data_IF_726553261686
#
_entry.id   IF_726553261686
#
_cell.length_a   1.000
_cell.length_b   1.000
_cell.length_c   1.000
_cell.angle_alpha   90.00
_cell.angle_beta   90.00
_cell.angle_gamma   90.00
#
_symmetry.space_group_name_H-M   'P 1'
#
loop_
_entity.id
_entity.type
_entity.pdbx_description
1 polymer ?
#
# COMPACT_ATOMS: atom_id res chain seq x y z
N UNK A 1 -29.24 2.80 3.28
CA UNK A 1 -29.02 4.31 2.99
C UNK A 1 -27.43 4.16 2.68
N UNK A 2 -26.54 4.01 2.70
CA UNK A 2 -25.04 3.89 2.44
C UNK A 2 -24.55 5.11 2.02
N UNK A 3 -23.91 5.86 2.74
CA UNK A 3 -23.25 7.31 2.49
C UNK A 3 -22.27 6.49 1.75
N UNK A 4 -21.86 6.95 0.55
CA UNK A 4 -20.61 7.46 -0.35
C UNK A 4 -19.68 7.91 0.83
N UNK A 5 -18.64 7.09 1.28
CA UNK A 5 -17.56 7.89 2.35
C UNK A 5 -16.46 8.19 0.90
N UNK A 6 -16.58 9.78 1.10
CA UNK A 6 -15.81 10.55 0.41
C UNK A 6 -14.40 10.17 -0.09
N UNK A 7 -13.78 8.99 -0.81
CA UNK A 7 -12.85 8.83 -0.99
C UNK A 7 -12.12 9.81 -2.32
N UNK A 8 -11.55 10.67 -2.47
CA UNK A 8 -10.89 11.48 -2.86
C UNK A 8 -9.52 12.13 -2.08
N UNK A 9 -8.21 11.20 -2.14
CA UNK A 9 -7.21 11.54 -1.16
C UNK A 9 -5.99 12.04 -1.90
N UNK A 10 -6.55 12.04 -3.13
CA UNK A 10 -5.80 12.94 -4.23
C UNK A 10 -5.90 13.99 -4.62
N UNK A 11 -5.40 15.19 -4.42
CA UNK A 11 -5.52 16.63 -4.72
C UNK A 11 -5.95 16.37 -6.41
N UNK A 12 -6.11 17.51 -6.88
CA UNK A 12 -5.91 17.91 -8.68
C UNK A 12 -4.90 17.55 -9.25
N UNK A 13 -3.80 18.17 -7.98
CA UNK A 13 -2.78 18.65 -8.78
C UNK A 13 -1.77 17.10 -8.78
N UNK A 14 -2.21 16.40 -7.32
CA UNK A 14 -1.47 14.73 -7.84
C UNK A 14 -2.40 13.92 -8.91
N UNK A 15 -3.37 14.44 -9.24
CA UNK A 15 -3.85 13.55 -10.64
C UNK A 15 -3.43 14.09 -11.81
N UNK A 16 -2.93 15.41 -11.66
CA UNK A 16 -2.18 15.97 -12.85
C UNK A 16 -0.75 15.22 -12.40
N UNK A 17 -0.05 15.18 -12.07
CA UNK A 17 1.23 14.67 -11.77
C UNK A 17 1.27 13.12 -12.10
N UNK A 18 -0.08 12.29 -11.61
CA UNK A 18 0.15 11.19 -12.62
C UNK A 18 -0.33 11.01 -13.45
N UNK A 19 -1.19 11.47 -14.46
CA UNK A 19 -1.46 11.73 -15.39
C UNK A 19 -0.30 12.23 -16.69
N UNK A 20 0.62 13.18 -15.70
CA UNK A 20 1.99 13.56 -16.66
C UNK A 20 3.08 12.32 -16.52
N UNK A 21 3.27 11.44 -15.17
CA UNK A 21 4.01 10.50 -15.00
C UNK A 21 3.79 9.29 -16.36
N UNK A 22 2.40 9.31 -16.74
CA UNK A 22 1.65 8.11 -17.46
C UNK A 22 1.90 8.38 -18.75
N UNK A 23 2.72 9.84 -18.92
CA UNK A 23 2.55 10.59 -20.51
C UNK A 23 1.40 11.32 -20.79
N UNK A 24 0.41 10.86 -20.44
CA UNK A 24 -1.14 11.07 -20.87
C UNK A 24 -1.65 12.69 -20.55
N UNK A 25 -1.72 13.43 -21.78
CA UNK A 25 -2.72 14.20 -21.70
C UNK A 25 -4.02 14.99 -21.03
N UNK A 26 -4.29 15.56 -19.70
CA UNK A 26 -5.08 15.79 -19.03
C UNK A 26 -6.73 15.52 -19.69
N UNK A 27 -6.23 16.40 -21.31
CA UNK A 27 -7.54 16.38 -21.65
C UNK A 27 -7.96 15.24 -22.74
N UNK A 28 -7.12 14.44 -23.04
CA UNK A 28 -7.07 12.64 -23.32
C UNK A 28 -7.97 12.02 -22.38
N UNK A 29 -7.36 12.25 -21.30
CA UNK A 29 -7.29 11.28 -20.00
C UNK A 29 -8.81 11.33 -19.73
N UNK A 30 -9.40 13.04 -19.63
CA UNK A 30 -10.62 12.93 -19.07
C UNK A 30 -12.11 12.68 -20.21
N UNK A 31 -11.70 13.04 -21.83
CA UNK A 31 -12.68 12.72 -22.53
C UNK A 31 -13.88 13.90 -22.36
N UNK A 32 -13.32 14.46 -21.82
CA UNK A 32 -14.71 15.90 -21.43
C UNK A 32 -15.04 15.82 -19.80
N UNK A 33 -14.58 15.14 -18.88
CA UNK A 33 -14.94 14.75 -18.21
C UNK A 33 -14.59 15.65 -16.66
N UNK A 34 -14.52 15.72 -15.74
CA UNK A 34 -13.38 16.08 -14.62
C UNK A 34 -12.41 14.91 -14.47
N UNK A 35 -11.45 15.37 -13.72
CA UNK A 35 -9.91 14.88 -13.75
C UNK A 35 -10.43 13.56 -12.76
N UNK A 36 -11.28 14.07 -11.70
CA UNK A 36 -11.55 13.29 -10.36
C UNK A 36 -12.46 11.84 -11.09
N UNK A 37 -12.81 11.77 -12.52
CA UNK A 37 -13.38 10.76 -12.97
C UNK A 37 -12.55 9.97 -13.55
N UNK A 38 -11.22 9.87 -13.92
CA UNK A 38 -10.66 9.19 -14.54
C UNK A 38 -10.41 7.96 -13.68
N UNK A 39 -10.43 6.59 -14.03
CA UNK A 39 -9.84 5.40 -13.75
C UNK A 39 -8.48 4.52 -14.12
N UNK A 40 -8.23 3.56 -13.77
CA UNK A 40 -7.21 2.80 -14.47
C UNK A 40 -7.51 2.21 -15.63
N UNK A 41 -8.79 2.21 -16.08
CA UNK A 41 -9.57 1.37 -17.14
C UNK A 41 -9.52 2.25 -18.04
N UNK A 42 -9.75 3.36 -18.38
CA UNK A 42 -9.46 4.39 -19.04
C UNK A 42 -7.89 5.03 -19.44
N UNK A 43 -6.84 4.29 -18.48
CA UNK A 43 -5.65 4.89 -18.61
C UNK A 43 -5.21 3.71 -19.58
N UNK A 44 -5.55 2.71 -18.88
CA UNK A 44 -4.72 1.30 -20.07
C UNK A 44 -5.01 1.72 -21.65
N UNK A 45 -5.54 2.04 -22.22
CA UNK A 45 -5.65 2.11 -24.16
C UNK A 45 -4.48 3.74 -24.07
N UNK A 46 -4.27 4.12 -23.07
CA UNK A 46 -3.52 5.59 -23.36
C UNK A 46 -2.33 5.84 -22.84
N UNK A 47 -1.50 4.67 -22.04
CA UNK A 47 -0.52 4.18 -21.77
C UNK A 47 0.61 3.44 -22.54
N UNK A 48 1.33 3.74 -22.92
CA UNK A 48 2.58 3.08 -23.71
C UNK A 48 3.23 1.84 -22.57
N UNK A 49 3.73 0.89 -23.02
CA UNK A 49 3.81 0.10 -22.44
C UNK A 49 5.66 0.07 -22.89
N UNK A 50 6.83 0.69 -22.44
CA UNK A 50 8.06 0.27 -23.31
C UNK A 50 8.46 -1.10 -22.42
N UNK A 51 9.48 -1.92 -23.36
CA UNK A 51 9.77 -3.57 -23.00
C UNK A 51 9.55 -4.10 -22.33
N UNK A 52 8.79 -5.15 -21.60
CA UNK A 52 8.69 -5.38 -20.45
C UNK A 52 9.87 -6.67 -19.99
N UNK A 53 10.92 -6.63 -20.94
CA UNK A 53 11.85 -7.58 -20.56
C UNK A 53 13.16 -7.22 -19.44
N UNK A 54 12.55 -6.13 -18.63
CA UNK A 54 13.34 -5.88 -17.29
C UNK A 54 12.48 -6.49 -16.18
N UNK A 55 11.30 -6.23 -16.06
CA UNK A 55 10.35 -6.95 -15.01
C UNK A 55 10.40 -8.27 -15.33
N UNK A 56 10.29 -9.43 -16.65
CA UNK A 56 10.49 -10.16 -16.57
C UNK A 56 11.47 -11.37 -16.09
N UNK A 57 12.64 -10.61 -16.16
CA UNK A 57 13.96 -10.95 -15.61
C UNK A 57 14.03 -10.92 -13.98
N UNK A 58 13.21 -9.91 -13.70
CA UNK A 58 12.85 -9.22 -12.15
C UNK A 58 12.23 -10.26 -11.59
N UNK A 59 10.97 -10.67 -12.18
CA UNK A 59 10.71 -11.87 -11.39
C UNK A 59 10.68 -13.14 -11.73
N UNK A 60 11.26 -13.77 -12.65
CA UNK A 60 12.02 -15.08 -12.72
C UNK A 60 12.57 -14.99 -11.56
N UNK A 61 13.81 -13.93 -11.75
CA UNK A 61 14.68 -14.10 -10.37
C UNK A 61 13.75 -14.52 -8.84
N UNK A 62 13.34 -13.38 -8.86
CA UNK A 62 12.02 -14.00 -7.52
C UNK A 62 11.59 -15.45 -7.51
N UNK A 63 11.15 -15.45 -8.35
CA UNK A 63 10.26 -16.75 -8.60
C UNK A 63 12.16 -17.81 -8.20
N UNK A 64 12.68 -18.05 -8.63
CA UNK A 64 14.02 -18.72 -8.51
C UNK A 64 14.78 -18.90 -7.22
N UNK A 65 14.78 -17.56 -6.64
CA UNK A 65 15.42 -17.17 -5.28
C UNK A 65 14.82 -17.42 -4.28
N UNK A 66 13.61 -18.23 -4.35
CA UNK A 66 12.76 -18.68 -3.01
C UNK A 66 13.39 -19.51 -2.31
N UNK A 67 13.55 -19.42 -0.95
CA UNK A 67 14.03 -20.57 -0.06
C UNK A 67 12.88 -21.83 0.68
N UNK A 68 11.86 -21.81 0.09
CA UNK A 68 11.27 -22.59 0.22
C UNK A 68 9.53 -22.68 -0.57
N UNK A 69 8.26 -23.10 -0.15
CA UNK A 69 7.37 -23.42 -1.04
C UNK A 69 6.29 -22.62 -0.22
N UNK A 70 5.81 -21.41 -1.57
CA UNK A 70 4.51 -20.68 -1.33
C UNK A 70 3.30 -21.40 -0.60
N UNK A 71 2.80 -22.11 0.83
CA UNK A 71 1.62 -22.19 0.99
C UNK A 71 0.65 -21.75 0.53
N UNK A 72 0.09 -22.31 -0.53
CA UNK A 72 -1.07 -21.93 -0.70
C UNK A 72 -2.65 -21.89 -0.09
N UNK A 73 -2.76 -23.25 0.52
CA UNK A 73 -3.93 -23.59 1.67
C UNK A 73 -3.98 -22.33 2.47
N UNK A 74 -2.50 -21.79 2.90
CA UNK A 74 -2.34 -21.05 4.57
C UNK A 74 -2.68 -19.80 3.51
N UNK A 75 -2.01 -19.52 2.29
CA UNK A 75 -2.34 -18.25 1.57
C UNK A 75 -3.68 -17.47 1.35
N UNK A 76 -4.38 -18.60 1.06
CA UNK A 76 -5.65 -17.87 0.75
C UNK A 76 -6.72 -18.38 2.31
N UNK A 77 -6.32 -18.92 2.99
CA UNK A 77 -7.27 -19.03 3.80
C UNK A 77 -6.95 -17.77 4.84
N UNK A 78 -5.81 -16.94 5.38
CA UNK A 78 -5.50 -15.77 5.79
C UNK A 78 -5.38 -14.92 5.25
N UNK A 79 -5.69 -14.77 3.69
CA UNK A 79 -6.24 -13.62 2.35
C UNK A 79 -7.59 -13.20 2.86
N UNK A 80 -8.34 -14.66 2.95
CA UNK A 80 -9.84 -14.00 3.29
C UNK A 80 -10.16 -13.74 4.87
N UNK A 81 -9.16 -14.05 5.41
CA UNK A 81 -8.90 -13.50 7.21
C UNK A 81 -8.60 -11.42 6.45
N UNK A 82 -7.95 -11.45 5.64
CA UNK A 82 -7.52 -9.73 5.78
C UNK A 82 -8.83 -9.51 4.75
N UNK A 83 -9.74 -9.95 3.87
CA UNK A 83 -10.52 -9.43 3.34
C UNK A 83 -11.60 -9.24 4.47
N UNK A 84 -11.90 -9.82 5.36
CA UNK A 84 -12.92 -9.85 6.28
C UNK A 84 -12.45 -8.10 7.30
N UNK A 85 -10.91 -8.45 7.48
CA UNK A 85 -10.38 -7.55 8.38
C UNK A 85 -11.16 -6.07 7.08
N UNK A 86 -10.72 -5.97 5.86
CA UNK A 86 -10.90 -4.76 5.36
C UNK A 86 -12.70 -4.28 4.94
N UNK A 87 -13.14 -5.81 5.18
CA UNK A 87 -15.03 -5.73 5.44
C UNK A 87 -15.38 -4.77 6.88
N UNK A 88 -14.55 -5.25 7.76
CA UNK A 88 -14.74 -4.53 9.15
C UNK A 88 -14.63 -3.27 9.34
N UNK A 89 -13.54 -2.86 9.02
CA UNK A 89 -13.52 -0.99 8.99
C UNK A 89 -14.52 -0.12 9.31
N UNK A 90 -15.75 -0.45 8.62
CA UNK A 90 -16.87 0.56 8.88
C UNK A 90 -17.43 -0.11 10.54
N UNK A 91 -17.46 -1.02 11.08
CA UNK A 91 -17.62 -1.16 12.32
C UNK A 91 -16.66 -1.02 13.08
N UNK A 92 -15.26 -1.13 12.88
CA UNK A 92 -14.45 -0.54 13.89
C UNK A 92 -14.33 1.38 13.84
N UNK A 93 -14.75 1.86 12.86
CA UNK A 93 -14.97 3.31 12.92
C UNK A 93 -15.91 3.51 13.35
N UNK A 94 -17.70 2.80 13.60
CA UNK A 94 -18.22 3.45 14.31
C UNK A 94 -18.17 3.17 15.38
N UNK A 95 -17.02 2.04 16.22
CA UNK A 95 -16.87 1.80 17.76
C UNK A 95 -16.27 3.21 18.07
N UNK A 96 -15.67 3.81 16.89
CA UNK A 96 -14.38 4.70 17.40
C UNK A 96 -13.52 4.61 18.14
N UNK A 97 -13.27 5.40 19.54
CA UNK A 97 -11.83 5.24 19.79
C UNK A 97 -12.11 4.22 20.91
N UNK A 98 -11.07 2.99 20.95
CA UNK A 98 -11.30 2.04 21.58
C UNK A 98 -11.29 2.05 23.22
N UNK A 99 -11.97 1.44 23.96
CA UNK A 99 -12.11 1.32 25.48
C UNK A 99 -11.24 0.70 26.00
N UNK A 100 -10.48 0.92 27.19
CA UNK A 100 -9.26 0.14 27.44
C UNK A 100 -9.13 -1.29 27.68
N UNK A 101 -8.54 -1.96 26.79
CA UNK A 101 -8.59 -3.51 27.22
C UNK A 101 -9.25 -3.79 25.61
N UNK A 102 -9.57 -2.95 24.69
CA UNK A 102 -10.33 -3.15 23.53
C UNK A 102 -9.04 -3.39 22.26
N UNK A 103 -9.07 -4.53 21.12
CA UNK A 103 -8.07 -4.53 20.49
C UNK A 103 -8.05 -4.11 19.23
N UNK A 104 -9.26 -3.25 18.77
CA UNK A 104 -10.65 -3.32 17.32
C UNK A 104 -9.20 -3.28 16.43
N UNK A 105 -8.58 -2.37 16.58
CA UNK A 105 -7.13 -2.29 15.39
C UNK A 105 -5.99 -3.22 14.78
N UNK A 106 -5.34 -3.70 16.35
CA UNK A 106 -4.70 -5.06 16.56
C UNK A 106 -5.49 -6.44 15.88
N UNK A 107 -6.97 -6.37 16.08
CA UNK A 107 -7.15 -7.81 15.55
C UNK A 107 -7.75 -7.91 13.93
N UNK A 108 -7.36 -6.26 13.61
CA UNK A 108 -7.77 -6.45 11.90
C UNK A 108 -6.42 -7.11 11.27
N UNK A 109 -5.51 -6.85 11.81
CA UNK A 109 -3.77 -7.27 11.21
C UNK A 109 -3.42 -9.20 11.56
N UNK A 110 -4.24 -9.94 12.69
CA UNK A 110 -3.81 -11.27 12.96
C UNK A 110 -3.65 -12.27 11.86
N UNK A 111 -4.86 -11.92 10.62
CA UNK A 111 -4.63 -13.09 9.78
C UNK A 111 -3.15 -12.41 8.39
N UNK A 112 -2.98 -11.23 8.46
CA UNK A 112 -2.05 -10.48 7.60
C UNK A 112 -0.65 -10.98 8.47
N UNK A 113 -0.62 -10.74 9.90
CA UNK A 113 0.63 -11.41 10.51
C UNK A 113 1.07 -13.00 10.14
N UNK A 114 -0.14 -13.89 9.88
CA UNK A 114 0.39 -15.23 9.85
C UNK A 114 1.10 -15.23 8.29
N UNK A 115 0.87 -14.32 7.33
CA UNK A 115 1.03 -14.49 6.40
C UNK A 115 2.18 -14.05 5.60
N UNK A 116 3.03 -12.70 6.57
CA UNK A 116 3.75 -11.66 6.68
C UNK A 116 5.28 -12.94 7.27
N UNK A 117 4.60 -13.84 8.43
CA UNK A 117 5.59 -14.79 8.84
C UNK A 117 5.90 -15.86 7.64
N UNK A 118 4.95 -16.68 7.47
CA UNK A 118 5.30 -17.51 6.08
C UNK A 118 5.81 -16.92 4.60
N UNK A 119 5.66 -15.77 4.65
CA UNK A 119 6.62 -15.14 3.77
C UNK A 119 8.06 -14.86 3.99
N UNK A 120 8.09 -14.37 5.22
CA UNK A 120 9.17 -14.70 5.41
C UNK A 120 10.11 -16.02 5.91
N UNK A 121 9.63 -17.02 6.01
CA UNK A 121 10.10 -18.45 6.11
C UNK A 121 10.68 -18.28 4.94
N UNK A 122 9.77 -18.48 3.73
CA UNK A 122 9.89 -18.63 2.18
C UNK A 122 11.06 -18.28 1.80
N UNK A 123 11.21 -17.21 3.00
CA UNK A 123 12.69 -16.28 1.80
C UNK A 123 11.70 -15.29 1.18
N UNK A 124 10.46 -15.02 0.81
CA UNK A 124 9.98 -14.07 -0.55
C UNK A 124 10.34 -12.79 -0.28
N UNK A 125 10.65 -12.01 0.98
CA UNK A 125 11.20 -10.53 1.20
C UNK A 125 12.50 -10.51 0.90
N UNK A 126 13.25 -11.49 1.36
CA UNK A 126 14.96 -11.67 1.18
C UNK A 126 14.82 -11.15 -0.64
N UNK A 127 14.24 -12.70 -1.07
CA UNK A 127 14.43 -12.84 -2.58
C UNK A 127 13.84 -11.21 -3.04
N UNK A 128 12.82 -10.71 -2.79
CA UNK A 128 12.23 -9.34 -3.09
C UNK A 128 13.50 -8.31 -3.19
N UNK A 129 13.60 -8.14 -2.13
CA UNK A 129 14.98 -7.09 -2.00
C UNK A 129 16.34 -7.03 -2.86
N UNK A 130 16.72 -8.67 -2.98
CA UNK A 130 17.97 -8.87 -3.88
C UNK A 130 17.95 -8.67 -5.90
N UNK A 131 16.04 -8.97 -6.00
CA UNK A 131 16.03 -9.02 -7.15
C UNK A 131 15.10 -7.36 -7.59
N UNK A 132 14.49 -6.46 -7.14
CA UNK A 132 13.99 -5.26 -7.13
C UNK A 132 14.73 -4.59 -6.31
N UNK A 133 14.86 -3.18 -7.77
CA UNK A 133 15.73 -1.85 -7.85
C UNK A 133 15.05 -0.89 -6.28
N UNK A 134 16.07 0.14 -6.39
CA UNK A 134 15.17 0.86 -5.12
C UNK A 134 14.08 1.48 -5.78
N UNK A 135 13.44 2.45 -5.43
CA UNK A 135 12.49 3.58 -5.71
C UNK A 135 13.29 4.43 -6.37
N UNK A 136 13.46 5.26 -7.58
CA UNK A 136 13.99 6.39 -8.11
C UNK A 136 12.55 6.35 -9.15
N UNK A 137 12.44 7.92 -9.55
CA UNK A 137 11.48 8.28 -10.17
C UNK A 137 10.93 7.82 -11.53
N UNK A 138 12.32 7.08 -12.07
CA UNK A 138 12.05 6.30 -13.50
C UNK A 138 11.55 4.95 -12.96
N UNK A 139 12.03 3.99 -12.10
CA UNK A 139 11.65 2.97 -11.43
C UNK A 139 9.90 3.36 -10.81
N UNK A 140 9.70 4.02 -10.31
CA UNK A 140 8.13 4.41 -10.13
C UNK A 140 7.68 4.82 -11.39
N UNK A 141 7.91 5.65 -12.62
CA UNK A 141 7.11 5.63 -13.36
C UNK A 141 7.25 4.65 -14.13
N UNK A 142 7.77 3.56 -14.29
CA UNK A 142 7.73 2.49 -15.37
C UNK A 142 6.76 1.27 -14.16
N UNK A 143 6.93 1.32 -13.24
CA UNK A 143 6.31 0.71 -12.83
C UNK A 143 4.89 0.64 -12.57
N UNK A 144 4.54 2.24 -12.36
CA UNK A 144 2.86 2.59 -12.64
C UNK A 144 3.09 2.28 -13.65
N UNK A 145 3.26 2.72 -15.43
CA UNK A 145 2.69 2.12 -16.15
C UNK A 145 2.56 0.58 -16.22
N UNK A 146 3.21 0.02 -15.78
CA UNK A 146 3.08 -1.62 -15.56
C UNK A 146 1.61 -1.85 -14.76
N UNK A 147 1.61 -1.26 -13.80
CA UNK A 147 0.39 -1.52 -13.20
C UNK A 147 -0.71 -0.99 -13.70
N UNK A 148 -0.93 0.50 -14.36
CA UNK A 148 -2.28 0.12 -15.20
C UNK A 148 -2.75 -0.77 -16.05
N UNK A 149 -1.47 -1.61 -16.98
CA UNK A 149 -1.70 -2.93 -17.40
C UNK A 149 -2.05 -4.06 -16.80
N UNK A 150 -1.82 -3.79 -15.83
CA UNK A 150 -1.97 -5.42 -14.64
C UNK A 150 -3.23 -5.05 -14.49
N UNK A 151 -4.18 -6.21 -15.13
CA UNK A 151 -5.49 -6.80 -14.77
C UNK A 151 -5.80 -6.81 -13.88
N UNK A 152 -5.09 -7.51 -13.03
CA UNK A 152 -5.09 -8.47 -12.01
C UNK A 152 -5.29 -7.63 -10.76
N UNK A 153 -4.17 -5.66 -11.05
CA UNK A 153 -4.30 -4.88 -9.81
C UNK A 153 -5.73 -4.69 -9.32
N UNK A 154 -6.80 -4.23 -10.99
CA UNK A 154 -8.05 -4.00 -9.92
C UNK A 154 -8.77 -4.97 -10.27
N UNK A 155 -8.57 -5.98 -10.42
CA UNK A 155 -9.91 -7.23 -9.83
C UNK A 155 -9.60 -7.50 -8.65
N UNK A 156 -8.08 -7.72 -7.89
CA UNK A 156 -7.70 -7.76 -7.03
C UNK A 156 -8.53 -6.99 -6.12
N UNK A 157 -7.74 -5.63 -5.93
CA UNK A 157 -9.01 -4.80 -5.04
C UNK A 157 -9.95 -4.56 -5.02
N UNK A 158 -10.94 -4.56 -6.52
CA UNK A 158 -12.38 -4.55 -6.36
C UNK A 158 -12.93 -6.11 -5.62
N UNK A 159 -11.94 -7.56 -5.33
CA UNK A 159 -12.28 -8.64 -4.82
C UNK A 159 -12.65 -7.83 -2.91
N UNK A 160 -11.82 -6.62 -2.87
CA UNK A 160 -11.94 -6.25 -1.21
C UNK A 160 -12.31 -5.15 -0.75
N UNK A 161 -13.61 -4.74 -2.26
CA UNK A 161 -14.35 -3.76 -1.76
C UNK A 161 -13.89 -2.87 -2.32
N UNK A 162 -12.70 -2.24 -3.02
CA UNK A 162 -12.09 -1.02 -3.62
C UNK A 162 -12.99 -0.80 -4.92
N UNK A 163 -13.51 0.34 -4.83
CA UNK A 163 -14.20 1.25 -6.39
C UNK A 163 -12.91 1.79 -7.22
N UNK A 164 -13.29 1.80 -8.35
CA UNK A 164 -12.36 2.39 -9.98
C UNK A 164 -11.67 3.53 -9.01
N UNK A 165 -12.42 4.42 -8.53
CA UNK A 165 -11.72 5.60 -8.03
C UNK A 165 -10.80 5.43 -7.03
N UNK A 166 -10.88 4.33 -6.38
CA UNK A 166 -10.08 4.17 -4.83
C UNK A 166 -8.97 3.41 -5.50
N UNK A 167 -8.89 2.63 -6.36
CA UNK A 167 -8.03 2.17 -7.31
C UNK A 167 -6.95 2.84 -7.86
N UNK A 168 -8.00 3.77 -8.82
CA UNK A 168 -6.48 4.92 -8.95
C UNK A 168 -6.15 6.09 -8.41
N UNK A 169 -6.37 6.70 -7.04
CA UNK A 169 -6.40 6.84 -6.14
C UNK A 169 -5.02 6.26 -5.25
N UNK A 170 -5.23 5.25 -5.02
CA UNK A 170 -3.93 4.35 -4.53
C UNK A 170 -2.93 4.41 -5.44
N UNK A 171 -2.87 4.50 -6.70
CA UNK A 171 -1.39 4.18 -7.73
C UNK A 171 -1.15 5.92 -7.73
N UNK A 172 -2.23 6.50 -7.55
CA UNK A 172 -1.44 7.95 -8.45
C UNK A 172 -1.30 8.82 -6.90
N UNK A 173 -1.51 7.89 -5.95
CA UNK A 173 -0.59 8.53 -4.45
C UNK A 173 0.72 7.77 -4.55
N UNK A 174 1.04 7.09 -4.47
CA UNK A 174 2.21 6.40 -4.92
C UNK A 174 3.32 6.96 -5.64
N UNK A 175 2.74 8.02 -6.83
CA UNK A 175 3.17 8.65 -7.73
C UNK A 175 3.34 9.91 -7.01
N UNK A 176 2.50 10.50 -6.41
CA UNK A 176 2.77 11.89 -5.40
C UNK A 176 3.74 11.45 -4.78
N UNK A 177 3.80 10.56 -3.85
CA UNK A 177 5.05 10.49 -2.89
C UNK A 177 6.36 10.11 -3.39
N UNK A 178 6.59 9.96 -4.55
CA UNK A 178 8.16 9.41 -5.39
C UNK A 178 9.09 10.09 -4.76
N UNK A 179 9.25 10.87 -3.50
CA UNK A 179 10.28 11.62 -3.03
C UNK A 179 10.44 11.01 -1.60
N UNK A 180 9.55 10.58 -1.37
CA UNK A 180 9.57 9.95 0.18
C UNK A 180 9.92 8.39 -0.31
N UNK A 181 9.27 7.72 -1.02
CA UNK A 181 9.68 6.64 -1.57
C UNK A 181 10.82 6.32 -1.87
N UNK A 182 11.62 7.28 -2.02
CA UNK A 182 13.06 7.13 -2.70
C UNK A 182 13.97 7.63 -0.91
N UNK A 183 13.30 7.83 -0.23
CA UNK A 183 14.15 7.93 1.43
C UNK A 183 13.74 6.04 1.86
N UNK A 184 13.40 5.23 1.47
CA UNK A 184 12.93 3.68 1.55
C UNK A 184 14.53 3.10 1.09
N UNK A 185 15.15 2.73 1.79
CA UNK A 185 16.76 2.81 0.56
C UNK A 185 16.62 1.02 0.99
N UNK A 186 17.18 -0.45 0.15
CA UNK A 186 17.38 -1.53 0.76
C UNK A 186 18.52 -1.51 1.29
N UNK A 187 18.52 -2.58 1.92
CA UNK A 187 19.29 -3.11 2.85
C UNK A 187 21.13 -3.02 1.97
N UNK A 188 21.38 -3.45 1.24
CA UNK A 188 22.27 -3.37 0.20
C UNK A 188 22.89 -2.38 -0.03
N UNK A 189 21.92 -0.85 -0.26
CA UNK A 189 22.11 0.38 -0.17
C UNK A 189 23.11 0.71 0.82
N UNK A 190 22.94 0.37 2.59
CA UNK A 190 23.46 0.73 3.37
C UNK A 190 24.69 0.01 3.90
N UNK A 191 24.69 -1.03 3.33
CA UNK A 191 26.01 -1.77 3.47
C UNK A 191 27.04 -1.29 2.31
N UNK A 192 26.68 -0.58 1.18
CA UNK A 192 27.50 0.16 0.20
C UNK A 192 27.89 1.87 0.84
N UNK A 193 27.06 2.36 1.43
CA UNK A 193 27.01 3.57 1.78
C UNK A 193 26.94 3.50 3.77
N UNK A 194 27.37 3.26 4.16
CA UNK A 194 26.98 2.87 6.02
C UNK A 194 27.18 4.01 6.54
N UNK A 195 25.82 3.95 7.31
CA UNK A 195 25.87 5.03 8.22
C UNK A 195 26.10 4.55 9.90
N UNK A 196 27.05 5.25 9.94
CA UNK A 196 27.55 5.33 11.71
C UNK A 196 27.05 4.78 12.99
N UNK A 197 25.31 4.95 12.90
CA UNK A 197 24.12 4.14 13.67
C UNK A 197 23.79 3.23 13.30
N UNK A 198 23.59 2.85 11.87
CA UNK A 198 22.47 1.66 11.46
C UNK A 198 24.14 0.61 11.01
N UNK A 199 23.51 -0.74 11.77
CA UNK A 199 24.47 -2.06 11.32
C UNK A 199 22.88 -2.12 10.36
N UNK A 200 23.64 -2.64 9.31
CA UNK A 200 22.49 -3.35 7.96
C UNK A 200 22.01 -4.55 8.31
N UNK A 201 23.19 -5.46 9.45
CA UNK A 201 22.54 -6.98 9.87
C UNK A 201 21.02 -7.02 10.25
N UNK A 202 20.71 -6.17 11.06
CA UNK A 202 19.33 -5.77 12.14
C UNK A 202 18.84 -4.61 11.21
N UNK A 203 18.75 -4.22 9.76
CA UNK A 203 17.73 -3.66 8.89
C UNK A 203 17.17 -4.89 8.09
N UNK A 204 15.96 -5.18 8.33
CA UNK A 204 14.97 -6.61 7.30
C UNK A 204 14.60 -5.41 6.37
N UNK A 205 14.64 -6.43 5.43
CA UNK A 205 14.24 -6.11 3.62
C UNK A 205 13.16 -5.13 3.08
N UNK A 206 13.69 -4.35 2.44
CA UNK A 206 12.49 -3.03 2.14
C UNK A 206 11.08 -3.64 2.40
N UNK A 207 10.83 -4.94 1.48
CA UNK A 207 9.37 -5.16 1.67
C UNK A 207 9.28 -5.86 2.72
N UNK A 208 9.81 -6.14 3.22
CA UNK A 208 9.45 -6.71 4.77
C UNK A 208 9.35 -5.46 6.31
N UNK A 209 9.87 -4.44 5.53
CA UNK A 209 10.09 -3.43 6.51
C UNK A 209 8.66 -2.32 6.02
N UNK A 210 8.38 -2.48 4.87
CA UNK A 210 6.80 -2.02 4.17
C UNK A 210 5.67 -2.59 4.96
N UNK A 211 5.76 -3.93 4.40
CA UNK A 211 4.51 -4.84 5.07
C UNK A 211 4.36 -5.23 6.05
N UNK A 212 5.39 -5.37 7.20
CA UNK A 212 5.40 -5.85 8.42
C UNK A 212 4.98 -4.15 9.27
N UNK A 213 5.75 -2.95 8.78
CA UNK A 213 5.70 -2.08 9.24
C UNK A 213 4.37 -1.37 8.82
N UNK A 214 3.43 -1.24 8.24
CA UNK A 214 2.09 -1.07 7.86
C UNK A 214 0.99 -1.96 8.62
N UNK A 215 1.67 -3.15 9.19
CA UNK A 215 0.85 -4.24 10.37
C UNK A 215 1.18 -3.34 11.83
N UNK A 216 2.60 -3.27 11.97
CA UNK A 216 2.70 -2.57 13.70
C UNK A 216 1.97 -0.97 13.41
N UNK A 217 1.67 -0.69 12.38
CA UNK A 217 1.36 1.11 12.49
C UNK A 217 -0.34 0.55 12.83
N UNK A 218 -0.86 -0.44 12.37
CA UNK A 218 -2.18 -0.57 12.28
C UNK A 218 -2.52 -1.02 14.14
N UNK A 219 -1.68 -2.18 14.19
CA UNK A 219 -1.46 -2.69 15.90
C UNK A 219 -1.58 -1.58 17.16
N UNK A 220 -0.88 -0.58 16.42
CA UNK A 220 -0.37 0.36 17.22
C UNK A 220 -1.23 1.38 17.73
N UNK A 221 -2.71 1.54 16.58
CA UNK A 221 -3.36 2.70 17.05
C UNK A 221 -4.45 2.74 18.21
N UNK A 222 -4.28 1.09 18.45
CA UNK A 222 -5.33 1.10 19.66
C UNK A 222 -4.97 1.68 20.99
N UNK A 223 -3.70 1.59 21.13
CA UNK A 223 -3.07 2.87 21.94
C UNK A 223 -3.05 3.52 21.59
N UNK A 224 -3.11 4.46 20.42
CA UNK A 224 -2.44 5.45 20.13
C UNK A 224 -3.78 6.63 20.37
N UNK A 225 -4.77 6.00 19.65
CA UNK A 225 -6.31 6.55 19.83
C UNK A 225 -6.60 6.76 20.78
N UNK A 226 -6.64 5.89 21.77
CA UNK A 226 -6.96 6.39 23.64
C UNK A 226 -5.95 7.07 24.48
N UNK A 227 -4.76 6.99 24.07
CA UNK A 227 -3.63 8.21 24.41
C UNK A 227 -3.82 9.52 23.94
N UNK A 228 -3.93 9.88 22.48
CA UNK A 228 -4.73 11.05 22.37
C UNK A 228 -6.35 11.49 22.33
N UNK A 229 -7.40 10.54 22.82
CA UNK A 229 -8.62 10.78 22.68
C UNK A 229 -9.46 12.37 22.15
N UNK A 230 -8.58 13.04 23.10
CA UNK A 230 -8.76 14.57 23.45
C UNK A 230 -8.18 15.48 22.16
N UNK A 231 -7.73 14.84 21.51
CA UNK A 231 -7.32 15.63 20.14
C UNK A 231 -7.63 15.35 18.70
N UNK A 232 -8.79 14.13 18.92
CA UNK A 232 -9.21 13.20 18.13
C UNK A 232 -10.68 14.31 17.40
N UNK A 233 -10.48 14.18 16.08
CA UNK A 233 -12.06 15.16 15.20
C UNK A 233 -12.63 13.31 14.60
N UNK A 234 -13.58 13.71 14.27
CA UNK A 234 -14.42 12.71 13.52
C UNK A 234 -13.57 12.36 12.09
N UNK A 235 -12.70 13.74 11.32
CA UNK A 235 -12.19 14.03 10.25
C UNK A 235 -10.99 13.19 10.43
N UNK A 236 -10.10 13.38 11.62
CA UNK A 236 -8.94 12.39 11.36
C UNK A 236 -9.19 10.82 11.67
N UNK A 237 -10.30 10.47 12.69
CA UNK A 237 -10.64 8.91 12.49
C UNK A 237 -11.39 8.70 11.15
N UNK A 238 -11.89 9.81 10.55
CA UNK A 238 -12.26 9.11 8.80
C UNK A 238 -10.71 8.73 8.17
N UNK A 239 -10.50 9.75 8.01
CA UNK A 239 -8.68 9.79 7.50
C UNK A 239 -8.16 8.28 7.74
N UNK A 240 -7.87 8.21 9.38
CA UNK A 240 -6.80 7.30 9.95
C UNK A 240 -7.29 6.19 9.05
N UNK A 241 -9.39 5.61 9.17
CA UNK A 241 -9.50 4.33 8.83
C UNK A 241 -9.39 4.13 7.08
N UNK A 242 -9.57 4.90 6.44
CA UNK A 242 -8.96 5.60 4.69
C UNK A 242 -7.48 4.96 5.09
N UNK A 243 -6.47 5.34 5.78
CA UNK A 243 -5.42 4.99 6.07
C UNK A 243 -4.75 3.20 6.20
N UNK A 244 -5.80 2.90 7.20
CA UNK A 244 -6.25 1.44 7.18
C UNK A 244 -6.06 0.69 5.95
N UNK A 245 -7.36 1.17 5.88
CA UNK A 245 -7.72 0.33 4.24
C UNK A 245 -6.78 0.09 3.52
N UNK A 246 -6.23 1.40 3.06
CA UNK A 246 -5.35 1.39 1.36
C UNK A 246 -4.22 0.59 2.05
N UNK A 247 -3.67 0.19 3.76
CA UNK A 247 -2.69 -0.60 3.84
C UNK A 247 -2.77 -1.75 3.87
N UNK A 248 -4.40 -2.39 4.43
CA UNK A 248 -4.53 -3.64 4.39
C UNK A 248 -4.47 -3.90 2.80
N UNK A 249 -5.18 -3.35 2.23
CA UNK A 249 -5.46 -3.25 0.22
C UNK A 249 -4.21 -3.33 -0.21
N UNK A 250 -2.83 -2.50 0.06
CA UNK A 250 -1.46 -2.74 -0.44
C UNK A 250 -0.97 -4.04 0.48
N UNK A 251 -1.48 -4.33 1.65
CA UNK A 251 -1.03 -5.93 1.90
C UNK A 251 -1.47 -7.19 1.22
N UNK A 252 -2.86 -6.87 0.94
CA UNK A 252 -3.70 -8.03 0.30
C UNK A 252 -2.99 -8.37 -1.05
N UNK A 253 -2.63 -7.22 -1.70
CA UNK A 253 -2.33 -6.94 -2.81
C UNK A 253 -0.95 -8.14 -3.27
N UNK A 254 0.08 -7.73 -2.43
CA UNK A 254 1.16 -8.64 -1.54
C UNK A 254 1.15 -9.41 -1.76
N UNK A 255 0.12 -10.08 -1.01
CA UNK A 255 -0.03 -11.54 -0.90
C UNK A 255 -0.75 -12.20 -1.64
N UNK A 256 -1.79 -11.76 -2.74
CA UNK A 256 -2.33 -12.50 -3.91
C UNK A 256 -1.07 -12.20 -4.78
N UNK A 257 0.09 -11.53 -4.78
CA UNK A 257 1.39 -11.79 -5.75
C UNK A 257 2.02 -13.10 -5.41
N UNK A 258 1.76 -13.28 -4.36
CA UNK A 258 2.57 -14.27 -3.76
C UNK A 258 1.93 -15.50 -3.64
N UNK A 259 0.61 -15.36 -3.35
CA UNK A 259 -0.57 -16.72 -3.86
C UNK A 259 -0.47 -17.10 -5.08
N UNK A 260 -0.44 -16.27 -6.29
CA UNK A 260 -0.39 -17.00 -7.24
C UNK A 260 0.80 -17.18 -8.16
N UNK A 261 1.90 -16.43 -7.34
CA UNK A 261 3.31 -16.96 -7.97
C UNK A 261 3.21 -18.77 -7.46
N UNK A 262 2.75 -19.10 -5.28
CA UNK A 262 2.99 -20.00 -5.60
C UNK A 262 1.70 -20.99 -6.05
N UNK A 263 0.97 -20.64 -6.88
CA UNK A 263 -0.10 -21.49 -7.52
C UNK A 263 0.49 -21.55 -9.37
N UNK A 264 1.68 -20.69 -9.76
CA UNK A 264 2.26 -20.84 -10.98
C UNK A 264 1.34 -19.75 -11.86
N UNK A 265 0.28 -19.28 -11.31
CA UNK A 265 -0.47 -18.44 -11.94
C UNK A 265 0.05 -16.92 -12.58
N UNK A 266 0.94 -16.50 -12.25
CA UNK A 266 1.63 -15.16 -12.39
C UNK A 266 2.57 -15.04 -13.05
N UNK A 267 2.62 -14.27 -14.36
CA UNK A 267 3.66 -13.52 -14.80
C UNK A 267 4.94 -13.02 -14.51
N UNK A 268 5.86 -13.12 -14.98
CA UNK A 268 7.27 -12.34 -14.24
C UNK A 268 7.17 -11.09 -14.42
N UNK A 269 6.47 -10.88 -15.51
CA UNK A 269 6.32 -8.91 -15.24
C UNK A 269 5.50 -8.69 -14.17
N UNK A 270 4.37 -9.33 -13.93
CA UNK A 270 3.42 -9.42 -13.21
C UNK A 270 3.56 -9.27 -11.73
N UNK A 271 4.20 -10.47 -11.42
CA UNK A 271 5.05 -10.32 -10.35
C UNK A 271 5.83 -9.45 -9.60
N UNK A 272 6.38 -8.69 -10.99
CA UNK A 272 7.40 -8.49 -10.39
C UNK A 272 6.54 -6.38 -10.50
N UNK A 273 6.00 -5.95 -11.06
CA UNK A 273 4.81 -4.92 -10.74
C UNK A 273 4.22 -5.08 -9.65
N UNK A 274 3.80 -6.19 -9.16
CA UNK A 274 2.72 -5.72 -8.24
C UNK A 274 3.24 -5.73 -7.07
N UNK A 275 4.51 -6.65 -6.71
CA UNK A 275 5.31 -6.70 -5.75
C UNK A 275 5.76 -5.35 -5.06
N UNK A 276 6.59 -4.68 -6.10
CA UNK A 276 6.73 -3.54 -6.60
C UNK A 276 5.76 -2.12 -6.04
N UNK A 277 4.93 -2.37 -7.04
CA UNK A 277 3.60 -1.53 -6.16
C UNK A 277 2.90 -1.56 -5.05
N UNK A 278 2.57 -3.19 -4.53
CA UNK A 278 2.14 -3.26 -3.11
C UNK A 278 3.00 -2.04 -2.64
N UNK A 279 4.54 -2.70 -2.22
CA UNK A 279 5.56 -2.56 -1.61
C UNK A 279 5.36 -0.96 -1.40
N UNK A 280 5.01 -0.50 -2.78
CA UNK A 280 5.18 1.82 -2.67
C UNK A 280 3.78 2.01 -1.81
N UNK A 281 2.61 1.13 -2.27
CA UNK A 281 1.48 1.31 -1.49
C UNK A 281 1.26 1.58 0.09
N UNK A 282 2.03 0.37 0.33
CA UNK A 282 2.27 -0.11 2.04
C UNK A 282 2.95 1.17 2.52
N UNK A 283 4.02 1.51 1.59
CA UNK A 283 5.14 2.74 2.40
C UNK A 283 4.32 3.92 2.25
N UNK A 284 3.14 4.41 1.28
CA UNK A 284 2.77 5.75 1.18
C UNK A 284 2.09 5.66 2.33
N UNK A 285 0.95 4.63 1.95
CA UNK A 285 -0.13 4.60 3.21
C UNK A 285 0.50 4.89 4.83
N UNK A 286 1.06 4.10 4.93
CA UNK A 286 1.91 4.45 6.27
C UNK A 286 2.68 5.81 6.73
N UNK A 287 2.81 6.14 5.61
CA UNK A 287 3.56 8.04 5.32
C UNK A 287 2.04 8.83 5.41
N UNK A 288 1.16 8.60 5.13
CA UNK A 288 -0.26 9.05 4.77
C UNK A 288 -0.91 8.56 6.36
N UNK A 289 -1.27 7.60 7.27
CA UNK A 289 -1.30 7.44 8.53
C UNK A 289 -1.03 8.62 9.53
N UNK A 290 0.45 8.63 9.48
CA UNK A 290 1.22 9.07 9.96
C UNK A 290 0.75 11.24 9.99
N UNK A 291 0.71 11.66 8.80
CA UNK A 291 0.49 13.08 8.94
C UNK A 291 -0.77 13.02 9.39
N UNK A 292 -1.92 12.06 8.98
CA UNK A 292 -3.72 11.98 8.52
C UNK A 292 -3.79 12.10 10.55
N UNK A 293 -2.94 10.87 10.95
CA UNK A 293 -3.68 10.61 12.62
C UNK A 293 -2.76 10.95 13.80
N UNK A 294 -1.43 10.92 13.24
CA UNK A 294 -0.65 10.49 14.11
C UNK A 294 -0.10 12.02 14.47
N UNK A 295 0.64 12.82 13.74
CA UNK A 295 1.09 14.22 13.67
C UNK A 295 -0.13 15.14 13.90
N UNK A 296 -0.70 14.48 15.13
CA UNK A 296 -2.07 16.22 15.07
C UNK A 296 -1.11 17.51 15.40
N UNK A 297 -1.78 18.24 14.39
CA UNK A 297 -1.16 19.81 14.60
C UNK A 297 -2.30 20.52 15.62
N UNK A 298 -1.50 21.84 15.77
CA UNK A 298 -2.99 22.55 16.13
C UNK A 298 -4.08 23.35 15.57
N UNK A 299 -3.89 22.85 14.63
CA UNK A 299 -5.09 23.29 13.28
C UNK A 299 -6.06 22.25 13.14
N UNK A 300 -5.40 20.73 13.20
CA UNK A 300 -6.33 19.73 12.73
C UNK A 300 -7.38 18.95 14.08
N UNK A 301 -6.35 19.34 15.60
CA UNK A 301 -7.06 18.71 16.46
C UNK A 301 -8.10 19.35 17.07
N UNK A 302 -9.10 18.78 17.84
CA UNK A 302 -10.15 19.29 18.19
C UNK A 302 -9.71 20.60 19.16
N UNK A 303 -10.79 21.43 19.24
CA UNK A 303 -11.43 22.69 19.84
C UNK A 303 -10.80 22.54 21.79
N UNK A 304 -9.94 23.12 22.06
CA UNK A 304 -9.88 23.40 23.58
C UNK A 304 -10.77 24.07 24.24
N UNK A 305 -11.84 22.83 24.83
CA UNK A 305 -12.57 23.36 25.84
C UNK A 305 -12.11 23.61 26.75
N UNK A 306 -11.60 25.01 26.99
CA UNK A 306 -11.67 25.84 27.53
C UNK A 306 -10.92 27.12 27.37
N UNK A 307 -11.62 28.49 27.09
CA UNK A 307 -10.70 29.41 26.76
C UNK A 307 -11.44 30.53 26.85
N UNK A 308 -12.03 30.99 28.39
CA UNK A 308 -12.24 32.36 28.35
C UNK A 308 -11.10 33.10 29.10
#
# INVERSE_FOLDING_TARGET
>A
MQGEQPYSRISDEERRKFLKVLGVASAAATGGSAIDDVTLGDLRDLVAVESAGEFARRGEAIRNDLSGSLDAELLATEMAGVADAIADLSAVRAAGVPDRGEELYAELTTPAWRIDDHLTEVGFYASAEANLPRFTSEHIERMTKQLVHTASLAETLSEVGFGEHEQTALVANVVSQADRLALWEPTWVLEEAPVEEVNPDYVSPLQKRAASGALLWIDGLDKHLRQNQVLLTDELLDDGIADVRAMLGGFYLLSAAADRLGRGEISDEELTALVSGSTAMLIASQTDLQYDLVRITDEMRAPRTGGD
#
